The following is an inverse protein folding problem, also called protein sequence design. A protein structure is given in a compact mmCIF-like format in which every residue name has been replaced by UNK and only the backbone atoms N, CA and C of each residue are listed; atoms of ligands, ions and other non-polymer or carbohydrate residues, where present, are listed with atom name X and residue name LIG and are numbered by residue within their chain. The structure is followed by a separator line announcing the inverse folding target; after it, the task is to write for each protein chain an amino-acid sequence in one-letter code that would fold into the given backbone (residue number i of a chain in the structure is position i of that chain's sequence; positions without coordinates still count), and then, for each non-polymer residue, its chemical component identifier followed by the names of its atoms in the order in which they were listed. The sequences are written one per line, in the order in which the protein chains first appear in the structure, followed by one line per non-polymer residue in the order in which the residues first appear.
data_IF_925477621807
#
_entry.id   IF_925477621807
#
_cell.length_a   1.000
_cell.length_b   1.000
_cell.length_c   1.000
_cell.angle_alpha   90.00
_cell.angle_beta   90.00
_cell.angle_gamma   90.00
#
_symmetry.space_group_name_H-M   'P 1'
#
loop_
_entity.id
_entity.type
_entity.pdbx_description
1 polymer ?
#
# COMPACT_ATOMS: atom_id res chain seq x y z
N UNK A 1 30.46 56.89 34.12
CA UNK A 1 28.97 55.84 34.85
C UNK A 1 28.42 55.36 33.74
N UNK A 2 27.68 56.73 32.83
CA UNK A 2 26.82 55.94 31.57
C UNK A 2 27.27 55.16 30.51
N UNK A 3 28.84 55.53 30.08
CA UNK A 3 29.47 54.86 28.71
C UNK A 3 29.59 53.52 29.35
N UNK A 4 29.66 52.71 30.78
CA UNK A 4 30.44 51.59 31.04
C UNK A 4 28.82 50.85 30.94
N UNK A 5 27.82 51.53 31.11
CA UNK A 5 26.89 50.65 31.39
C UNK A 5 26.17 50.35 29.61
N UNK A 6 26.07 51.33 28.93
CA UNK A 6 25.93 50.95 27.86
C UNK A 6 27.22 49.75 26.59
N UNK A 7 27.99 49.65 27.24
CA UNK A 7 29.32 48.53 26.64
C UNK A 7 28.70 47.23 27.61
N UNK A 8 28.20 46.83 28.55
CA UNK A 8 27.77 45.98 28.88
C UNK A 8 26.13 45.73 28.56
N UNK A 9 25.53 46.47 28.39
CA UNK A 9 23.97 46.54 27.50
C UNK A 9 24.07 45.78 26.09
N UNK A 10 24.83 46.13 25.62
CA UNK A 10 25.38 45.92 24.11
C UNK A 10 26.10 44.79 24.01
N UNK A 11 26.77 44.02 25.05
CA UNK A 11 27.61 42.91 25.24
C UNK A 11 26.74 41.69 25.88
N UNK A 12 25.95 42.16 26.70
CA UNK A 12 24.73 41.22 26.58
C UNK A 12 23.61 40.85 25.57
N UNK A 13 22.87 41.87 24.85
CA UNK A 13 22.64 41.75 23.64
C UNK A 13 23.30 40.99 22.18
N UNK A 14 24.43 41.01 22.28
CA UNK A 14 25.56 40.08 21.19
C UNK A 14 25.26 38.43 21.85
N UNK A 15 25.80 38.40 23.15
CA UNK A 15 25.56 37.07 23.73
C UNK A 15 24.47 36.41 23.69
N UNK A 16 23.15 37.54 23.46
CA UNK A 16 21.51 36.74 23.53
C UNK A 16 21.39 36.36 22.12
N UNK A 17 21.92 37.83 20.94
CA UNK A 17 21.69 37.14 19.51
C UNK A 17 22.76 36.01 19.33
N UNK A 18 23.61 35.66 19.52
CA UNK A 18 24.57 33.90 19.33
C UNK A 18 24.00 33.06 19.72
N UNK A 19 23.46 33.25 21.42
CA UNK A 19 22.93 31.88 21.90
C UNK A 19 21.40 32.02 21.28
N UNK A 20 20.47 32.73 20.58
CA UNK A 20 19.20 32.53 19.68
C UNK A 20 19.39 31.86 18.20
N UNK A 21 21.02 32.18 17.72
CA UNK A 21 21.40 32.03 16.64
C UNK A 21 21.55 30.12 16.48
N UNK A 22 22.57 30.21 17.79
CA UNK A 22 22.80 28.88 18.00
C UNK A 22 21.63 27.53 18.43
N UNK A 23 20.36 28.37 18.97
CA UNK A 23 19.50 27.62 19.43
C UNK A 23 18.57 27.14 17.80
N UNK A 24 18.61 28.16 17.06
CA UNK A 24 18.15 27.54 15.49
C UNK A 24 18.36 26.98 14.91
N UNK A 25 20.13 26.97 14.86
CA UNK A 25 20.63 25.77 13.75
C UNK A 25 20.67 24.44 14.44
N UNK A 26 20.27 24.66 15.77
CA UNK A 26 20.64 22.58 16.61
C UNK A 26 19.00 22.34 16.41
N UNK A 27 17.79 23.72 16.22
CA UNK A 27 16.57 22.74 15.73
C UNK A 27 16.56 22.11 14.90
N UNK A 28 17.23 23.27 13.56
CA UNK A 28 17.19 22.80 11.76
C UNK A 28 17.36 21.25 11.80
N UNK A 29 18.73 21.08 12.23
CA UNK A 29 19.50 19.82 12.27
C UNK A 29 18.67 18.53 12.95
N UNK A 30 18.03 18.65 13.74
CA UNK A 30 17.06 17.24 14.37
C UNK A 30 15.47 17.23 13.51
N UNK A 31 15.93 18.10 12.23
CA UNK A 31 14.61 18.20 11.06
C UNK A 31 14.80 17.32 9.60
N UNK A 32 16.06 16.53 9.46
CA UNK A 32 16.79 15.87 8.54
C UNK A 32 17.00 14.37 8.16
N UNK A 33 15.61 14.04 8.63
CA UNK A 33 15.16 12.43 8.46
C UNK A 33 15.19 12.39 6.78
N UNK A 34 16.59 11.30 6.57
CA UNK A 34 16.95 10.82 5.12
C UNK A 34 15.91 10.97 4.88
N UNK A 35 15.10 11.43 4.08
CA UNK A 35 14.48 10.91 2.98
C UNK A 35 15.67 10.52 1.75
N UNK A 36 15.55 9.21 1.88
CA UNK A 36 15.94 7.79 1.54
C UNK A 36 15.08 8.20 0.14
N UNK A 37 15.68 8.94 -1.19
CA UNK A 37 15.14 8.67 -2.29
C UNK A 37 14.93 7.70 -2.23
N UNK A 38 13.78 6.95 -2.95
CA UNK A 38 13.14 5.70 -3.14
C UNK A 38 14.39 5.23 -4.15
N UNK A 39 14.53 3.98 -3.87
CA UNK A 39 16.18 3.24 -4.94
C UNK A 39 14.71 2.97 -6.25
N UNK A 40 15.37 3.18 -7.68
CA UNK A 40 15.18 3.29 -8.40
C UNK A 40 14.39 1.51 -8.68
N UNK A 41 13.30 0.96 -8.69
CA UNK A 41 12.94 -0.87 -8.72
C UNK A 41 12.36 -1.05 -7.11
N UNK A 42 12.45 -0.45 -6.27
CA UNK A 42 11.80 -0.93 -4.98
C UNK A 42 11.13 -0.12 -4.08
N UNK A 43 9.75 -0.59 -3.08
CA UNK A 43 8.84 -0.47 -2.77
C UNK A 43 8.87 -0.36 -1.20
N UNK A 44 8.77 0.84 -0.30
CA UNK A 44 8.40 0.06 0.82
C UNK A 44 6.78 -0.55 0.90
N UNK A 45 7.13 -1.78 1.72
CA UNK A 45 6.04 -2.15 2.38
C UNK A 45 4.71 -1.56 2.85
N UNK A 46 4.54 -0.42 3.33
CA UNK A 46 3.60 1.20 3.52
C UNK A 46 3.77 1.72 2.56
N UNK A 47 3.98 1.56 1.39
CA UNK A 47 3.62 2.39 0.18
C UNK A 47 1.85 2.41 0.52
N UNK A 48 1.31 3.50 -0.27
CA UNK A 48 0.04 4.26 0.17
C UNK A 48 -0.60 3.28 -1.15
N UNK A 49 -1.55 2.51 -1.26
CA UNK A 49 -2.19 2.30 -2.36
C UNK A 49 -3.12 3.25 -2.66
N UNK A 50 -3.58 3.33 -4.46
CA UNK A 50 -4.39 4.35 -4.79
C UNK A 50 -5.58 3.87 -5.13
N UNK A 51 -6.62 4.96 -4.74
CA UNK A 51 -7.95 5.06 -5.29
C UNK A 51 -8.83 5.63 -5.99
N UNK A 52 -9.56 5.24 -6.49
CA UNK A 52 -10.53 5.85 -7.51
C UNK A 52 -9.94 5.82 -8.87
N UNK A 53 -9.11 4.54 -8.82
CA UNK A 53 -9.57 4.25 -10.11
C UNK A 53 -9.80 2.74 -11.07
N UNK A 54 -10.99 2.59 -10.65
CA UNK A 54 -11.51 1.56 -11.00
C UNK A 54 -13.46 1.91 -11.57
N UNK A 55 -13.75 2.97 -12.19
CA UNK A 55 -14.77 3.38 -12.45
C UNK A 55 -15.40 2.55 -13.24
N UNK A 56 -15.16 1.64 -14.32
CA UNK A 56 -15.62 0.42 -14.71
C UNK A 56 -16.10 -0.68 -13.76
N UNK A 57 -15.99 -0.85 -12.56
CA UNK A 57 -16.13 -1.96 -12.15
C UNK A 57 -17.51 -1.99 -11.72
N UNK A 58 -18.14 -3.40 -11.37
CA UNK A 58 -19.53 -3.54 -11.40
C UNK A 58 -19.16 -4.91 -10.46
N UNK A 59 -20.45 -4.84 -9.58
CA UNK A 59 -20.98 -5.86 -8.28
C UNK A 59 -21.67 -6.19 -8.38
N UNK A 60 -21.83 -7.33 -8.08
CA UNK A 60 -23.06 -8.31 -7.58
C UNK A 60 -22.88 -8.79 -6.24
N UNK A 61 -24.00 -8.80 -5.29
CA UNK A 61 -24.00 -10.01 -4.37
C UNK A 61 -25.15 -10.97 -4.37
N UNK A 62 -24.08 -12.40 -4.70
CA UNK A 62 -24.54 -13.11 -5.20
C UNK A 62 -25.61 -14.16 -4.66
N UNK A 63 -25.10 -14.18 -3.12
CA UNK A 63 -25.29 -14.88 -1.87
C UNK A 63 -25.35 -14.08 -0.39
N UNK A 64 -26.01 -14.44 1.05
CA UNK A 64 -25.62 -13.81 1.89
C UNK A 64 -26.00 -15.14 2.64
N UNK A 65 -25.81 -15.66 3.75
CA UNK A 65 -25.86 -16.42 4.50
C UNK A 65 -25.38 -16.50 6.58
N UNK A 66 -25.80 -16.28 7.17
CA UNK A 66 -25.29 -16.18 8.59
C UNK A 66 -24.22 -15.26 8.50
N UNK A 67 -24.14 -14.52 8.10
CA UNK A 67 -23.36 -13.05 8.04
C UNK A 67 -22.38 -13.44 6.90
N UNK A 68 -22.02 -14.54 6.00
CA UNK A 68 -21.08 -14.70 5.24
C UNK A 68 -21.81 -14.18 3.61
N UNK A 69 -20.94 -13.16 2.85
CA UNK A 69 -21.19 -12.89 1.64
C UNK A 69 -20.32 -13.23 0.50
N UNK A 70 -21.03 -13.38 -0.45
CA UNK A 70 -20.70 -13.58 -1.58
C UNK A 70 -20.82 -12.81 -2.71
N UNK A 71 -19.61 -12.49 -3.44
CA UNK A 71 -19.79 -11.20 -4.56
C UNK A 71 -19.29 -12.00 -5.91
N UNK A 72 -19.62 -11.48 -7.24
CA UNK A 72 -19.01 -11.27 -8.12
C UNK A 72 -18.40 -9.96 -8.27
N UNK A 73 -17.39 -9.40 -8.59
CA UNK A 73 -16.51 -8.33 -8.83
C UNK A 73 -16.31 -8.61 -10.25
N UNK A 74 -16.68 -7.51 -11.81
CA UNK A 74 -15.80 -7.54 -12.65
C UNK A 74 -15.35 -5.93 -12.67
N UNK A 75 -13.63 -5.89 -13.18
CA UNK A 75 -13.48 -4.75 -13.34
C UNK A 75 -13.43 -4.46 -15.21
N UNK A 76 -13.30 -3.55 -16.20
CA UNK A 76 -13.55 -3.66 -17.22
C UNK A 76 -12.01 -2.91 -17.46
N UNK A 77 -12.22 -2.48 -19.08
CA UNK A 77 -11.29 -2.04 -19.38
C UNK A 77 -10.41 -1.25 -18.69
N UNK A 78 -9.27 -0.54 -18.37
CA UNK A 78 -8.15 0.55 -17.59
C UNK A 78 -8.82 0.23 -16.19
N UNK A 79 -9.12 -0.49 -15.58
CA UNK A 79 -10.14 -0.17 -14.45
C UNK A 79 -8.21 -0.97 -13.84
N UNK A 80 -8.21 0.21 -12.40
CA UNK A 80 -6.75 -0.68 -11.92
C UNK A 80 -7.58 -1.80 -10.52
N UNK A 81 -7.19 -2.53 -10.63
CA UNK A 81 -6.91 -3.80 -9.86
C UNK A 81 -7.28 -3.24 -8.56
N UNK A 82 -5.96 -3.28 -7.98
CA UNK A 82 -5.61 -2.89 -6.28
C UNK A 82 -6.48 -1.51 -6.01
N UNK A 83 -6.58 -0.50 -6.63
CA UNK A 83 -7.54 0.68 -6.59
C UNK A 83 -8.59 0.19 -6.14
N UNK A 84 -9.62 -0.61 -7.06
CA UNK A 84 -11.14 -1.08 -7.00
C UNK A 84 -11.21 -1.89 -6.06
N UNK A 85 -10.22 -2.64 -5.72
CA UNK A 85 -10.69 -3.50 -4.70
C UNK A 85 -10.42 -2.97 -3.28
N UNK A 86 -9.55 -2.13 -2.89
CA UNK A 86 -9.28 -1.31 -1.38
C UNK A 86 -11.07 -0.36 -1.89
N UNK A 87 -11.12 0.21 -2.82
CA UNK A 87 -12.19 0.72 -2.81
C UNK A 87 -13.27 0.22 -2.41
N UNK A 88 -13.70 -0.90 -3.08
CA UNK A 88 -14.69 -2.10 -2.50
C UNK A 88 -14.97 -2.36 -1.52
N UNK A 89 -13.53 -2.75 -0.51
CA UNK A 89 -13.55 -3.21 0.60
C UNK A 89 -13.96 -1.81 1.40
N UNK A 90 -13.39 -0.52 1.30
CA UNK A 90 -13.85 0.52 2.19
C UNK A 90 -15.54 0.46 2.46
N UNK A 91 -15.91 0.88 1.10
CA UNK A 91 -17.50 1.11 0.72
C UNK A 91 -18.45 0.04 1.59
N UNK A 92 -17.78 -0.89 1.13
CA UNK A 92 -18.45 -2.25 1.65
C UNK A 92 -18.33 -2.74 3.43
N UNK A 93 -17.11 -2.09 4.10
CA UNK A 93 -16.91 -2.20 5.21
C UNK A 93 -16.66 -3.72 5.44
N UNK A 94 -15.77 -4.46 4.15
CA UNK A 94 -15.31 -5.43 4.78
C UNK A 94 -13.81 -5.56 5.48
N UNK A 95 -14.13 -6.10 6.97
CA UNK A 95 -13.10 -6.67 7.71
C UNK A 95 -12.19 -7.62 7.32
N UNK A 96 -12.86 -9.02 6.37
CA UNK A 96 -12.31 -10.31 6.19
C UNK A 96 -12.73 -10.41 5.04
N UNK A 97 -12.02 -11.20 4.51
CA UNK A 97 -12.45 -11.70 3.19
C UNK A 97 -11.39 -12.80 2.59
N UNK A 98 -11.81 -13.05 1.12
CA UNK A 98 -11.09 -14.15 0.41
C UNK A 98 -11.49 -13.71 -0.64
N UNK A 99 -10.68 -13.96 -1.96
CA UNK A 99 -10.93 -13.69 -3.17
C UNK A 99 -9.95 -14.59 -4.59
N UNK A 100 -10.58 -15.02 -5.42
CA UNK A 100 -9.40 -15.52 -6.67
C UNK A 100 -10.13 -14.75 -7.94
N UNK A 101 -9.49 -14.12 -9.18
CA UNK A 101 -10.14 -14.06 -9.64
C UNK A 101 -9.10 -14.63 -11.41
N UNK A 102 -9.87 -14.78 -12.45
CA UNK A 102 -9.23 -14.74 -13.67
C UNK A 102 -9.38 -13.74 -14.77
N UNK A 103 -8.29 -13.61 -15.55
CA UNK A 103 -9.27 -12.44 -16.55
C UNK A 103 -7.76 -11.97 -17.54
N UNK A 104 -7.14 -10.89 -17.86
CA UNK A 104 -6.02 -10.05 -18.43
C UNK A 104 -5.80 -9.04 -18.30
N UNK A 105 -4.76 -8.27 -18.23
CA UNK A 105 -4.22 -7.17 -18.05
C UNK A 105 -3.29 -6.58 -18.99
N UNK A 106 -3.75 -5.33 -19.38
CA UNK A 106 -2.99 -4.46 -20.78
C UNK A 106 -0.78 -4.40 -20.14
N UNK A 107 -0.99 -4.21 -18.94
CA UNK A 107 0.08 -4.20 -18.04
C UNK A 107 0.13 -4.61 -16.30
N UNK A 108 0.76 -4.81 -15.74
CA UNK A 108 1.15 -4.81 -14.50
C UNK A 108 2.54 -4.66 -14.07
N UNK A 109 2.31 -4.67 -12.19
CA UNK A 109 4.05 -4.71 -11.83
C UNK A 109 3.47 -5.49 -10.63
N UNK A 110 4.05 -6.32 -10.38
CA UNK A 110 4.37 -7.65 -9.73
C UNK A 110 5.93 -6.82 -8.53
N UNK A 111 5.86 -8.05 -7.71
CA UNK A 111 7.07 -7.70 -6.60
C UNK A 111 7.52 -9.06 -6.29
N UNK A 112 8.39 -8.86 -5.58
CA UNK A 112 9.25 -9.53 -4.65
C UNK A 112 9.54 -9.10 -3.51
N UNK A 113 9.92 -9.78 -1.93
CA UNK A 113 9.52 -9.49 -1.21
C UNK A 113 11.26 -9.33 -0.80
N UNK A 114 12.38 -8.32 -0.57
CA UNK A 114 13.56 -8.64 -0.80
C UNK A 114 14.07 -8.68 1.14
N UNK A 115 14.17 -10.07 1.70
CA UNK A 115 14.57 -9.77 3.13
C UNK A 115 15.50 -8.70 3.65
N UNK A 116 16.76 -8.74 3.05
CA UNK A 116 17.92 -8.24 2.78
C UNK A 116 17.50 -6.54 3.21
N UNK A 117 16.51 -6.14 2.51
CA UNK A 117 16.23 -4.94 2.23
C UNK A 117 15.17 -4.47 2.81
N UNK A 118 13.87 -5.41 3.54
CA UNK A 118 12.72 -5.39 3.82
C UNK A 118 11.75 -4.53 3.07
N UNK A 119 12.29 -4.53 1.77
CA UNK A 119 11.56 -3.68 0.45
C UNK A 119 11.13 -5.12 -0.45
N UNK A 120 9.90 -4.65 -1.44
CA UNK A 120 9.58 -5.10 -2.13
C UNK A 120 10.25 -4.72 -3.86
N UNK A 121 11.10 -5.62 -4.34
CA UNK A 121 11.84 -5.98 -5.32
C UNK A 121 10.46 -5.41 -6.78
N UNK A 122 10.39 -4.34 -7.16
CA UNK A 122 9.69 -4.01 -8.49
C UNK A 122 9.71 -4.97 -9.96
N UNK A 123 9.58 -5.64 -10.57
CA UNK A 123 9.55 -5.97 -11.47
C UNK A 123 7.90 -5.63 -12.24
N UNK A 124 8.27 -5.11 -13.39
CA UNK A 124 7.40 -4.01 -14.67
C UNK A 124 6.90 -5.41 -15.21
N UNK A 125 5.64 -5.46 -15.84
CA UNK A 125 5.17 -6.12 -17.40
C UNK A 125 4.72 -5.39 -17.88
N UNK A 126 5.32 -4.67 -18.83
CA UNK A 126 4.53 -3.80 -19.69
C UNK A 126 3.73 -3.99 -21.20
N UNK A 127 3.72 -5.76 -20.61
CA UNK A 127 3.18 -6.04 -22.12
C UNK A 127 1.19 -6.20 -21.59
N UNK A 128 0.65 -6.49 -22.63
CA UNK A 128 -0.45 -7.62 -22.35
C UNK A 128 -0.48 -8.97 -21.71
N UNK A 129 -1.02 -9.46 -20.79
CA UNK A 129 -0.75 -10.48 -19.83
C UNK A 129 -1.99 -11.42 -19.51
N UNK A 130 -1.64 -12.75 -19.82
CA UNK A 130 -3.31 -13.41 -19.22
C UNK A 130 -3.00 -13.43 -17.97
N UNK A 131 -3.85 -13.31 -16.79
CA UNK A 131 -4.05 -13.94 -15.71
C UNK A 131 -4.57 -15.18 -15.17
N UNK A 132 -3.31 -15.79 -15.08
CA UNK A 132 -3.51 -17.54 -14.67
C UNK A 132 -4.75 -17.99 -13.86
N UNK A 133 -4.02 -16.95 -12.62
CA UNK A 133 -4.54 -17.13 -11.14
C UNK A 133 -4.25 -15.66 -10.58
N UNK A 134 -5.46 -15.56 -9.49
CA UNK A 134 -5.17 -14.43 -8.38
C UNK A 134 -5.99 -14.71 -7.65
N UNK A 135 -5.11 -14.95 -6.21
CA UNK A 135 -5.25 -15.32 -5.01
C UNK A 135 -5.26 -14.45 -3.83
N UNK A 136 -5.84 -13.94 -3.06
CA UNK A 136 -5.75 -13.02 -1.90
C UNK A 136 -7.16 -13.16 -0.94
N UNK A 137 -6.38 -12.01 0.08
CA UNK A 137 -7.22 -11.65 1.38
C UNK A 137 -7.50 -10.30 1.32
N UNK A 138 -8.19 -10.16 2.37
CA UNK A 138 -8.80 -8.68 2.95
C UNK A 138 -8.34 -8.67 4.83
N UNK A 139 -7.97 -7.98 5.21
CA UNK A 139 -7.66 -7.89 6.86
C UNK A 139 -7.66 -6.55 7.05
N UNK A 140 -7.79 -6.47 8.13
CA UNK A 140 -7.94 -4.79 9.05
C UNK A 140 -6.18 -4.68 9.26
N UNK A 141 -5.77 -3.38 8.96
CA UNK A 141 -4.23 -2.66 9.79
C UNK A 141 -5.03 -1.77 10.25
N UNK A 142 -5.42 -1.63 11.61
CA UNK A 142 -5.86 -0.62 12.69
C UNK A 142 -7.10 -0.70 12.18
N UNK A 143 -7.65 0.38 11.60
CA UNK A 143 -9.43 0.66 10.84
C UNK A 143 -9.36 0.50 9.92
N UNK A 144 -8.28 0.27 9.02
CA UNK A 144 -8.56 -0.08 7.61
C UNK A 144 -8.25 -1.60 6.61
N UNK A 145 -9.19 -1.66 5.76
CA UNK A 145 -9.16 -2.67 5.21
C UNK A 145 -7.66 -2.86 4.31
N UNK A 146 -7.04 -3.92 4.21
CA UNK A 146 -5.55 -3.77 3.04
C UNK A 146 -5.95 -5.42 2.68
N UNK A 147 -6.00 -4.96 1.47
CA UNK A 147 -6.24 -5.86 0.11
C UNK A 147 -4.19 -6.74 -0.39
N UNK A 148 -4.47 -7.39 0.18
CA UNK A 148 -3.13 -8.45 0.18
C UNK A 148 -3.23 -9.33 -1.26
N UNK A 149 -2.81 -10.05 -2.08
CA UNK A 149 -2.88 -10.75 -3.12
C UNK A 149 -1.64 -11.00 -4.03
N UNK A 150 -1.73 -12.45 -4.69
CA UNK A 150 -0.52 -12.62 -5.53
C UNK A 150 -1.14 -13.08 -6.97
N UNK A 151 -0.36 -13.14 -7.95
CA UNK A 151 -0.56 -13.34 -9.57
C UNK A 151 0.33 -14.28 -9.89
N UNK A 152 -0.11 -14.69 -11.12
CA UNK A 152 0.54 -15.99 -12.15
C UNK A 152 -0.17 -15.38 -13.51
N UNK A 153 0.75 -14.80 -13.98
CA UNK A 153 0.61 -13.92 -15.29
C UNK A 153 1.49 -14.79 -16.52
N UNK A 154 0.63 -15.01 -17.61
CA UNK A 154 0.73 -15.55 -18.79
C UNK A 154 1.42 -15.11 -19.56
N UNK A 155 2.92 -14.37 -20.13
CA UNK A 155 2.82 -13.99 -21.98
C UNK A 155 2.43 -14.76 -22.94
N UNK A 156 2.41 -13.84 -24.09
CA UNK A 156 1.59 -14.08 -25.54
C UNK A 156 2.52 -15.84 -25.88
N UNK A 157 3.86 -16.21 -25.31
CA UNK A 157 4.59 -17.53 -25.25
C UNK A 157 4.46 -18.62 -24.46
N UNK A 158 3.29 -17.96 -23.06
CA UNK A 158 2.92 -19.12 -22.55
C UNK A 158 3.98 -19.14 -21.45
N UNK A 159 5.16 -17.95 -21.42
CA UNK A 159 6.01 -17.94 -20.23
C UNK A 159 5.15 -17.23 -19.17
N UNK A 160 5.32 -18.00 -17.38
CA UNK A 160 4.69 -17.15 -16.24
C UNK A 160 5.49 -16.43 -15.95
N UNK A 161 5.18 -15.27 -15.16
CA UNK A 161 5.51 -14.39 -14.52
C UNK A 161 5.02 -14.36 -12.89
N UNK A 162 5.38 -13.82 -12.29
CA UNK A 162 4.24 -13.74 -11.03
C UNK A 162 4.58 -13.01 -9.53
N UNK A 163 4.23 -13.16 -8.79
CA UNK A 163 4.51 -12.67 -6.84
C UNK A 163 3.44 -11.52 -6.90
N UNK A 164 4.17 -10.61 -5.72
CA UNK A 164 2.78 -10.13 -5.16
C UNK A 164 2.33 -9.05 -5.89
N UNK A 165 0.82 -8.41 -5.91
CA UNK A 165 0.44 -7.44 -7.20
C UNK A 165 0.55 -6.29 -6.55
N UNK A 166 1.27 -5.24 -7.13
CA UNK A 166 1.32 -3.76 -7.14
C UNK A 166 0.45 -2.84 -7.46
N UNK A 167 0.16 -3.53 -8.80
CA UNK A 167 -1.00 -2.70 -9.70
C UNK A 167 -1.26 -3.50 -11.12
N UNK A 168 -2.15 -3.51 -11.53
CA UNK A 168 -2.27 -4.01 -12.80
C UNK A 168 -3.90 -3.27 -13.71
N UNK A 169 -3.31 -2.89 -14.60
CA UNK A 169 -4.91 -2.42 -15.44
C UNK A 169 -5.20 -3.02 -16.64
N UNK A 170 -6.81 -3.65 -15.75
CA UNK A 170 -7.51 -4.76 -16.57
C UNK A 170 -7.52 -4.26 -18.34
N UNK A 171 -7.40 -5.33 -18.94
CA UNK A 171 -7.81 -5.64 -20.38
C UNK A 171 -7.62 -6.96 -20.48
N UNK A 172 -9.23 -7.22 -21.54
CA UNK A 172 -10.21 -6.69 -21.85
C UNK A 172 -11.21 -6.96 -20.34
N UNK A 173 -11.25 -7.75 -19.07
CA UNK A 173 -11.78 -7.95 -18.08
C UNK A 173 -10.85 -8.60 -16.78
N UNK A 174 -11.14 -8.41 -16.10
CA UNK A 174 -11.13 -9.20 -14.54
C UNK A 174 -12.46 -9.88 -13.82
N UNK A 175 -12.41 -11.39 -13.45
CA UNK A 175 -13.49 -11.66 -13.25
C UNK A 175 -13.15 -12.14 -11.68
N UNK A 176 -13.67 -11.80 -10.84
CA UNK A 176 -13.43 -11.84 -9.68
C UNK A 176 -14.36 -12.27 -8.61
N UNK A 177 -13.93 -13.39 -7.78
CA UNK A 177 -15.08 -13.88 -6.90
C UNK A 177 -14.63 -13.48 -5.12
N UNK A 178 -15.19 -13.31 -4.32
CA UNK A 178 -15.35 -12.97 -3.54
C UNK A 178 -15.96 -13.43 -2.07
N UNK A 179 -15.67 -14.07 -1.23
CA UNK A 179 -16.14 -14.31 -0.03
C UNK A 179 -15.77 -13.46 1.29
N UNK A 180 -17.14 -13.37 1.88
CA UNK A 180 -16.68 -12.17 3.33
C UNK A 180 -16.95 -12.30 4.25
N UNK A 181 -16.05 -12.73 5.44
CA UNK A 181 -16.84 -13.17 6.42
C UNK A 181 -17.70 -12.32 8.11
N UNK A 182 -18.21 -12.41 8.66
CA UNK A 182 -18.62 -11.87 9.78
C UNK A 182 -17.69 -11.29 10.85
N UNK A 183 -16.57 -12.52 10.79
CA UNK A 183 -15.05 -12.37 11.73
C UNK A 183 -14.58 -11.54 11.13
N UNK A 184 -13.99 -10.25 12.08
CA UNK A 184 -12.74 -9.40 11.34
C UNK A 184 -11.39 -10.34 11.63
N UNK A 185 -10.90 -9.93 10.55
CA UNK A 185 -9.34 -10.21 10.69
C UNK A 185 -8.37 -9.33 10.59
N UNK A 186 -7.39 -9.32 11.14
CA UNK A 186 -6.66 -8.35 11.90
C UNK A 186 -4.95 -8.37 11.49
N UNK A 187 -4.25 -7.23 11.36
CA UNK A 187 -2.60 -7.51 10.41
C UNK A 187 -2.32 -6.88 11.81
N UNK A 188 -1.29 -7.10 12.24
CA UNK A 188 -0.06 -6.90 13.10
C UNK A 188 1.21 -6.86 12.21
N UNK A 189 2.28 -5.95 12.59
CA UNK A 189 3.25 -5.16 12.43
C UNK A 189 4.50 -6.20 13.06
N UNK A 190 5.25 -6.90 12.08
CA UNK A 190 6.56 -7.74 12.27
C UNK A 190 7.56 -7.06 12.11
N UNK A 191 8.27 -7.07 13.11
CA UNK A 191 9.69 -5.91 13.34
C UNK A 191 10.53 -6.69 12.49
N UNK A 192 10.71 -7.83 12.60
CA UNK A 192 11.66 -8.78 11.48
C UNK A 192 11.18 -8.93 9.98
N UNK A 193 10.33 -8.33 9.41
CA UNK A 193 10.00 -8.34 8.19
C UNK A 193 9.77 -6.72 8.09
N UNK A 194 8.80 -6.27 8.71
CA UNK A 194 8.50 -4.93 8.62
C UNK A 194 6.92 -5.23 7.82
N UNK A 195 6.64 -6.01 7.48
CA UNK A 195 5.43 -6.36 6.79
C UNK A 195 4.07 -6.11 7.80
N UNK A 196 3.07 -6.00 7.14
CA UNK A 196 1.89 -6.68 8.30
C UNK A 196 0.92 -7.59 8.24
N UNK A 197 1.63 -8.63 9.11
CA UNK A 197 1.18 -9.66 8.70
C UNK A 197 -0.18 -10.04 9.48
N UNK A 198 -1.19 -11.33 9.37
CA UNK A 198 -2.38 -11.47 9.73
C UNK A 198 -2.14 -12.24 10.96
N UNK A 199 -2.45 -12.04 11.97
CA UNK A 199 -2.62 -12.56 13.51
C UNK A 199 -3.93 -12.83 13.98
N UNK A 200 -4.24 -14.19 13.54
CA UNK A 200 -5.77 -14.86 13.71
C UNK A 200 -5.92 -14.98 15.70
N UNK A 201 -5.07 -14.67 16.40
CA UNK A 201 -4.99 -14.07 17.86
C UNK A 201 -6.12 -12.68 18.27
N UNK A 202 -5.65 -12.10 17.22
CA UNK A 202 -6.58 -11.03 17.39
C UNK A 202 -8.11 -10.47 17.01
N UNK A 203 -8.82 -10.21 18.06
CA UNK A 203 -10.45 -10.04 18.06
C UNK A 203 -10.68 -8.53 17.33
#
# INVERSE_FOLDING_TARGET
MKNIMKRYLNQLLLVALIASAFVVTMLNTKAQQSQTTPDAGYLSPTAPVATGKAPGMKVRLLSESGGVKNYVIVLGKRDEVMSGLTDFAKENKITSARFSAIGAFSRATVAWFDESRKEFKLIPIQEQVELVSMIGDIALSGSQPVVHTHVALASSDGTLRGGHLIEANVFPTLELFLTAYPASLHKQFDPATTLKLIDPTLK
#
